data_IF_251350180357
#
_entry.id   IF_251350180357
#
_cell.length_a   1.000
_cell.length_b   1.000
_cell.length_c   1.000
_cell.angle_alpha   90.00
_cell.angle_beta   90.00
_cell.angle_gamma   90.00
#
_symmetry.space_group_name_H-M   'P 1'
#
loop_
_entity.id
_entity.type
_entity.pdbx_description
1 polymer ?
#
# COMPACT_ATOMS: atom_id res chain seq x y z
N UNK A 1 -30.55 11.06 6.26
CA UNK A 1 -30.94 12.25 5.68
C UNK A 1 -29.92 13.02 5.46
N UNK A 2 -29.82 14.22 4.43
CA UNK A 2 -28.33 14.77 3.95
C UNK A 2 -27.78 15.45 5.06
N UNK A 3 -26.92 15.66 5.61
CA UNK A 3 -27.09 17.13 6.96
C UNK A 3 -26.89 15.89 8.76
N UNK A 4 -27.38 15.25 8.87
CA UNK A 4 -27.08 14.23 9.83
C UNK A 4 -25.44 14.38 10.37
N UNK A 5 -25.57 15.30 11.58
CA UNK A 5 -23.61 15.84 11.77
C UNK A 5 -23.88 14.49 13.10
N UNK A 6 -22.70 13.96 13.76
CA UNK A 6 -22.37 13.11 14.91
C UNK A 6 -21.94 11.57 14.04
N UNK A 7 -21.93 11.24 15.66
CA UNK A 7 -21.01 9.69 15.44
C UNK A 7 -22.60 8.71 14.88
N UNK A 8 -22.15 8.05 13.87
CA UNK A 8 -22.94 7.03 12.93
C UNK A 8 -22.24 5.39 13.32
N UNK A 9 -23.22 4.10 13.74
CA UNK A 9 -23.06 3.17 13.53
C UNK A 9 -22.93 2.92 12.02
N UNK A 10 -22.21 2.09 11.35
CA UNK A 10 -21.96 1.65 10.05
C UNK A 10 -22.34 0.40 10.23
N UNK A 11 -21.72 -0.31 11.19
CA UNK A 11 -22.16 -2.09 11.21
C UNK A 11 -21.78 -1.89 12.43
N UNK A 12 -23.16 -3.33 13.18
CA UNK A 12 -23.47 -3.71 14.34
C UNK A 12 -22.52 -4.94 15.05
N UNK A 13 -21.64 -5.48 13.85
CA UNK A 13 -21.03 -6.31 14.30
C UNK A 13 -19.47 -5.76 14.41
N UNK A 14 -19.01 -5.07 13.91
CA UNK A 14 -17.89 -4.03 13.75
C UNK A 14 -18.19 -2.38 14.28
N UNK A 15 -18.57 -1.83 14.82
CA UNK A 15 -18.54 -0.36 15.40
C UNK A 15 -17.82 0.12 15.54
N UNK A 16 -16.43 -0.28 15.19
CA UNK A 16 -15.40 0.73 14.85
C UNK A 16 -15.27 1.21 12.98
N UNK A 17 -16.37 0.43 12.22
CA UNK A 17 -16.05 0.39 10.69
C UNK A 17 -16.54 2.39 10.47
N UNK A 18 -15.38 2.48 10.00
CA UNK A 18 -15.41 4.13 9.21
C UNK A 18 -16.42 3.69 7.91
N UNK A 19 -16.34 5.09 7.45
CA UNK A 19 -16.80 5.75 6.08
C UNK A 19 -15.98 6.72 5.50
N UNK A 20 -15.27 5.97 5.00
CA UNK A 20 -14.39 6.48 4.04
C UNK A 20 -14.91 7.31 2.35
N UNK A 21 -15.06 8.57 2.29
CA UNK A 21 -15.41 9.43 1.50
C UNK A 21 -14.68 9.07 -0.39
N UNK A 22 -14.95 8.76 -0.90
CA UNK A 22 -14.09 8.53 -2.00
C UNK A 22 -14.10 9.60 -3.53
N UNK A 23 -15.09 10.43 -3.54
CA UNK A 23 -15.70 11.34 -3.78
C UNK A 23 -15.81 10.78 -5.75
N UNK A 24 -16.12 9.26 -5.80
CA UNK A 24 -16.59 9.01 -7.07
C UNK A 24 -18.05 8.79 -7.21
N UNK A 25 -18.80 8.92 -8.55
CA UNK A 25 -19.80 8.98 -8.81
C UNK A 25 -20.71 7.46 -8.66
N UNK A 26 -19.70 6.81 -9.27
CA UNK A 26 -20.00 5.10 -9.25
C UNK A 26 -20.31 4.40 -8.13
N UNK A 27 -18.81 5.19 -6.90
CA UNK A 27 -19.01 4.42 -5.45
C UNK A 27 -18.36 4.98 -4.81
N UNK A 28 -19.17 6.06 -4.27
CA UNK A 28 -18.95 7.34 -3.46
C UNK A 28 -18.22 6.71 -2.34
N UNK A 29 -18.93 5.94 -1.42
CA UNK A 29 -18.23 5.34 -0.23
C UNK A 29 -17.66 3.74 -0.38
N UNK A 30 -16.86 4.03 0.83
CA UNK A 30 -16.16 2.63 1.45
C UNK A 30 -16.37 2.55 2.79
N UNK A 31 -16.47 1.21 3.38
CA UNK A 31 -16.45 1.32 4.30
C UNK A 31 -15.60 -0.11 4.77
N UNK A 32 -15.06 0.47 6.50
CA UNK A 32 -13.64 0.03 7.01
C UNK A 32 -12.56 1.21 7.39
N UNK A 33 -11.53 0.61 7.27
CA UNK A 33 -10.02 1.33 8.15
C UNK A 33 -9.38 1.90 6.96
N UNK A 34 -8.77 3.05 7.22
CA UNK A 34 -7.92 3.57 5.66
C UNK A 34 -6.74 3.14 6.14
N UNK A 35 -5.83 2.18 4.77
CA UNK A 35 -5.05 1.64 5.28
C UNK A 35 -3.50 2.03 4.69
N UNK A 36 -2.52 2.42 4.91
CA UNK A 36 -1.34 2.77 4.33
C UNK A 36 -0.18 2.17 3.94
N UNK A 37 0.02 1.83 2.78
CA UNK A 37 0.82 0.54 2.15
C UNK A 37 2.12 1.27 1.35
N UNK A 38 3.27 0.92 1.62
CA UNK A 38 4.87 1.46 0.90
C UNK A 38 5.20 -0.32 0.51
N UNK A 39 5.57 0.14 -1.09
CA UNK A 39 6.35 -0.41 -1.77
C UNK A 39 7.55 -0.66 -2.28
N UNK A 40 8.53 -1.35 -2.57
CA UNK A 40 9.65 -1.10 -3.32
C UNK A 40 8.94 -0.37 -4.60
N UNK A 41 9.75 0.45 -5.03
CA UNK A 41 9.94 1.38 -6.72
C UNK A 41 10.88 1.05 -7.35
N UNK A 42 11.42 -0.61 -6.98
CA UNK A 42 12.13 -1.20 -8.48
C UNK A 42 11.64 -1.64 -9.47
N UNK A 43 11.88 -1.82 -10.87
CA UNK A 43 11.08 -2.68 -11.45
C UNK A 43 11.37 -4.49 -11.27
N UNK A 44 10.36 -5.45 -10.87
CA UNK A 44 10.89 -6.26 -10.33
C UNK A 44 9.56 -7.57 -11.37
N UNK A 45 10.41 -8.36 -11.95
CA UNK A 45 9.35 -9.85 -12.47
C UNK A 45 8.46 -10.25 -11.47
N UNK A 46 7.38 -9.83 -11.86
CA UNK A 46 5.56 -10.09 -11.11
C UNK A 46 5.38 -9.48 -10.30
N UNK A 47 5.93 -8.00 -9.72
CA UNK A 47 5.54 -6.67 -9.18
C UNK A 47 6.47 -6.51 -8.08
N UNK A 48 5.83 -5.26 -7.44
CA UNK A 48 6.82 -4.74 -5.85
C UNK A 48 6.12 -5.51 -4.57
N UNK A 49 7.22 -5.73 -4.06
CA UNK A 49 7.18 -5.93 -2.23
C UNK A 49 6.83 -5.16 -1.91
N UNK A 50 5.79 -5.17 -0.78
CA UNK A 50 5.38 -4.81 0.28
C UNK A 50 6.30 -4.29 1.22
N UNK A 51 6.59 -3.46 1.68
CA UNK A 51 7.85 -2.98 2.90
C UNK A 51 7.06 -3.03 3.96
N UNK A 52 5.56 -2.12 4.31
CA UNK A 52 5.60 -1.36 5.07
C UNK A 52 3.48 -1.74 5.08
N UNK A 53 3.17 -1.66 5.84
CA UNK A 53 1.01 -1.73 6.08
C UNK A 53 0.91 -1.02 7.62
N UNK A 54 -0.26 -0.22 7.33
CA UNK A 54 -0.74 0.25 8.89
C UNK A 54 -1.98 0.93 8.55
N UNK A 55 -2.78 -0.17 9.32
CA UNK A 55 -4.04 0.76 9.57
C UNK A 55 -3.95 2.19 10.25
N UNK A 56 -4.87 2.77 9.70
CA UNK A 56 -4.83 4.21 9.62
C UNK A 56 -6.41 4.69 10.29
N UNK A 57 -7.00 4.17 11.34
CA UNK A 57 -7.88 4.88 12.15
C UNK A 57 -8.21 6.43 12.48
N UNK A 58 -9.63 6.87 12.48
CA UNK A 58 -9.90 8.24 12.18
C UNK A 58 -10.17 9.03 11.04
N UNK A 59 -9.44 8.42 9.77
CA UNK A 59 -9.50 9.18 8.47
C UNK A 59 -8.30 10.27 8.45
N UNK A 60 -7.22 9.86 8.82
CA UNK A 60 -6.29 10.84 8.83
C UNK A 60 -5.63 11.26 7.70
N UNK A 61 -5.58 12.72 7.85
CA UNK A 61 -4.97 13.76 6.44
C UNK A 61 -3.73 12.89 6.05
N UNK A 62 -3.51 12.07 4.65
CA UNK A 62 -2.55 11.57 3.94
C UNK A 62 -1.03 12.32 4.25
N UNK A 63 -1.25 13.64 4.35
CA UNK A 63 -0.25 14.45 4.41
C UNK A 63 0.86 14.27 5.72
N UNK A 64 -0.31 13.88 6.67
CA UNK A 64 0.13 13.94 8.28
C UNK A 64 0.89 12.80 8.43
N UNK A 65 0.26 11.63 7.65
CA UNK A 65 0.69 9.98 8.46
C UNK A 65 2.18 9.36 7.49
N UNK A 66 2.73 10.51 6.85
CA UNK A 66 3.39 10.15 5.84
C UNK A 66 4.52 9.98 6.27
N UNK A 67 5.66 10.87 7.39
CA UNK A 67 6.44 10.66 8.23
C UNK A 67 6.49 10.02 9.12
N UNK A 68 5.77 9.45 9.79
CA UNK A 68 5.49 8.50 10.77
C UNK A 68 5.99 7.03 9.63
N UNK A 69 4.74 6.75 8.35
CA UNK A 69 5.26 5.48 7.78
C UNK A 69 6.32 5.37 6.53
N UNK A 70 7.55 6.17 6.57
CA UNK A 70 8.60 6.09 6.11
C UNK A 70 9.53 6.01 7.30
N UNK A 71 9.30 6.66 8.86
CA UNK A 71 10.24 6.26 9.54
C UNK A 71 9.57 4.83 10.26
N UNK A 72 9.13 4.25 10.50
CA UNK A 72 8.28 2.68 10.35
C UNK A 72 9.10 2.09 9.35
N UNK A 73 9.14 2.48 7.79
CA UNK A 73 9.40 1.78 6.74
C UNK A 73 10.93 1.35 6.90
N UNK A 74 11.63 2.49 7.20
CA UNK A 74 13.11 2.71 7.40
C UNK A 74 13.43 1.50 8.55
N UNK A 75 12.76 1.84 9.75
CA UNK A 75 13.23 0.93 10.79
C UNK A 75 13.04 -0.34 10.52
N UNK A 76 11.99 -1.36 10.14
CA UNK A 76 11.60 -2.51 9.48
C UNK A 76 12.76 -2.67 8.34
N UNK A 77 13.06 -2.15 7.31
CA UNK A 77 13.90 -2.46 6.06
C UNK A 77 15.53 -2.44 6.42
N UNK A 78 15.63 -1.74 7.77
CA UNK A 78 17.23 -0.83 8.80
C UNK A 78 18.02 -0.53 6.68
N UNK A 79 17.18 0.13 5.95
CA UNK A 79 17.71 0.78 4.87
C UNK A 79 17.29 2.56 4.94
N UNK A 80 18.13 3.24 4.86
CA UNK A 80 17.68 4.93 4.40
C UNK A 80 16.47 4.95 3.13
N UNK A 81 15.19 5.60 2.96
CA UNK A 81 14.49 6.01 1.95
C UNK A 81 14.93 7.62 1.53
N UNK A 82 16.29 7.52 0.53
CA UNK A 82 16.19 8.60 -0.36
C UNK A 82 14.84 9.24 -1.01
N UNK A 83 14.10 8.94 -1.36
CA UNK A 83 13.40 9.14 -2.14
C UNK A 83 11.34 8.51 -1.90
N UNK A 84 10.73 9.15 -1.60
CA UNK A 84 9.03 8.81 -2.03
C UNK A 84 8.27 9.50 -2.88
N UNK A 85 7.69 8.33 -3.56
CA UNK A 85 6.66 8.54 -4.60
C UNK A 85 5.37 8.19 -3.89
N UNK A 86 4.29 9.49 -3.76
CA UNK A 86 3.10 9.17 -3.49
C UNK A 86 1.87 9.55 -4.36
N UNK A 87 1.09 9.93 -3.97
CA UNK A 87 0.02 10.33 -4.69
C UNK A 87 -0.50 11.78 -4.34
N UNK A 88 -1.35 12.20 -4.95
CA UNK A 88 -1.51 13.40 -4.99
C UNK A 88 -1.79 14.12 -3.83
N UNK A 89 -2.98 13.49 -2.88
CA UNK A 89 -3.29 13.63 -1.65
C UNK A 89 -2.52 14.16 -0.63
N UNK A 90 -1.28 13.36 -1.07
CA UNK A 90 -0.02 13.95 -0.09
C UNK A 90 0.68 15.12 0.07
N UNK A 91 -0.53 16.30 -0.28
CA UNK A 91 -0.05 17.49 -0.04
C UNK A 91 0.04 18.42 1.36
N UNK A 92 1.33 19.28 1.31
CA UNK A 92 1.67 19.73 3.05
C UNK A 92 2.25 18.59 4.06
N UNK A 93 2.99 17.39 3.08
CA UNK A 93 3.45 16.27 3.72
C UNK A 93 4.41 17.04 4.84
N UNK A 94 4.25 16.31 5.99
CA UNK A 94 5.69 16.83 7.12
C UNK A 94 6.97 15.90 6.75
N UNK A 95 7.02 15.17 5.57
CA UNK A 95 8.47 14.35 5.48
C UNK A 95 9.61 14.73 6.10
N UNK A 96 10.58 14.38 6.74
CA UNK A 96 11.80 14.64 7.37
C UNK A 96 12.59 14.45 6.42
N UNK A 97 13.98 15.99 6.38
CA UNK A 97 14.99 15.91 5.34
C UNK A 97 16.11 15.13 5.92
N UNK A 98 16.61 14.54 5.46
CA UNK A 98 16.88 15.19 3.64
C UNK A 98 15.93 14.55 2.62
N UNK A 99 15.00 13.22 3.07
CA UNK A 99 14.28 12.81 2.27
C UNK A 99 13.45 13.33 1.02
N UNK A 100 13.33 13.01 -0.17
CA UNK A 100 12.79 13.64 -1.45
C UNK A 100 11.46 12.93 -1.97
N UNK A 101 10.36 14.18 -1.30
CA UNK A 101 9.39 13.19 -1.50
C UNK A 101 8.60 13.82 -2.94
N UNK A 102 7.97 13.34 -3.86
CA UNK A 102 7.41 13.33 -5.93
C UNK A 102 6.29 12.96 -5.31
N UNK A 103 4.89 13.40 -5.39
CA UNK A 103 3.87 13.62 -5.88
C UNK A 103 3.33 13.37 -7.11
N UNK A 104 2.14 12.22 -7.30
CA UNK A 104 1.53 12.36 -8.62
C UNK A 104 1.17 13.67 -9.20
N UNK A 105 1.69 13.60 -10.54
CA UNK A 105 1.07 14.83 -11.54
C UNK A 105 2.01 16.31 -11.14
N UNK A 106 3.30 16.07 -10.09
CA UNK A 106 4.52 16.88 -9.84
C UNK A 106 4.98 16.71 -11.25
N UNK A 107 5.22 17.92 -12.02
CA UNK A 107 6.19 18.84 -13.55
C UNK A 107 7.64 19.18 -12.68
N UNK A 108 7.45 20.00 -11.68
CA UNK A 108 8.84 20.86 -11.25
C UNK A 108 9.81 19.79 -10.29
N UNK A 109 11.04 19.77 -11.75
CA UNK A 109 12.17 18.85 -10.82
C UNK A 109 11.72 17.28 -10.70
N UNK A 110 10.73 17.04 -11.72
CA UNK A 110 10.86 15.67 -12.67
C UNK A 110 11.26 15.16 -13.65
N UNK A 111 12.52 14.77 -14.01
CA UNK A 111 13.06 14.44 -15.07
C UNK A 111 14.21 13.35 -15.23
N UNK A 112 14.53 12.89 -15.60
CA UNK A 112 15.09 11.61 -16.36
C UNK A 112 14.88 10.24 -15.86
N UNK A 113 15.72 9.80 -14.55
CA UNK A 113 15.28 8.90 -13.69
C UNK A 113 14.19 8.91 -12.74
N UNK A 114 13.56 10.21 -11.96
CA UNK A 114 12.54 10.98 -11.01
C UNK A 114 11.57 10.27 -11.87
N UNK A 115 11.28 10.98 -13.57
CA UNK A 115 10.13 10.65 -14.03
C UNK A 115 9.95 9.57 -14.83
N UNK A 116 10.63 7.98 -14.84
CA UNK A 116 10.52 6.80 -15.09
C UNK A 116 10.15 6.36 -13.58
N UNK A 117 10.62 6.88 -12.48
CA UNK A 117 10.20 6.10 -11.06
C UNK A 117 8.89 7.03 -10.30
N UNK A 118 8.01 7.92 -10.87
CA UNK A 118 7.24 8.65 -10.56
C UNK A 118 6.10 7.62 -11.26
N UNK A 119 6.44 7.75 -12.75
CA UNK A 119 5.77 6.68 -13.64
C UNK A 119 5.26 5.01 -12.81
N UNK A 120 6.51 4.56 -12.61
CA UNK A 120 6.26 3.34 -11.74
C UNK A 120 5.59 3.22 -10.77
N UNK A 121 5.16 4.30 -10.04
CA UNK A 121 4.28 4.52 -9.16
C UNK A 121 3.01 4.13 -9.13
N UNK A 122 2.47 3.88 -10.15
CA UNK A 122 1.22 3.36 -10.81
C UNK A 122 0.90 2.29 -10.32
N UNK A 123 2.26 1.26 -10.32
CA UNK A 123 2.14 -0.18 -10.11
C UNK A 123 1.58 -0.17 -8.95
N UNK A 124 1.65 0.23 -7.52
CA UNK A 124 1.30 0.06 -6.27
C UNK A 124 -0.21 -0.22 -6.53
N UNK A 125 -1.21 0.39 -7.38
CA UNK A 125 -2.51 -0.38 -7.96
C UNK A 125 -2.91 -1.44 -8.18
N UNK A 126 -1.85 -1.85 -8.84
CA UNK A 126 -2.19 -3.53 -9.25
C UNK A 126 -1.96 -4.34 -8.09
N UNK A 127 -0.92 -3.31 -6.82
CA UNK A 127 -0.39 -4.63 -5.59
C UNK A 127 -1.89 -4.51 -4.84
N UNK A 128 -2.35 -2.81 -4.56
CA UNK A 128 -3.66 -2.89 -4.04
C UNK A 128 -4.38 -4.00 -4.53
N UNK A 129 -4.76 -3.68 -5.21
CA UNK A 129 -5.69 -4.72 -6.08
C UNK A 129 -5.99 -5.88 -5.75
N UNK A 130 -4.53 -6.66 -6.03
CA UNK A 130 -4.30 -8.16 -5.55
C UNK A 130 -4.26 -8.24 -3.65
N UNK A 131 -3.88 -7.25 -2.99
CA UNK A 131 -4.33 -7.11 -1.63
C UNK A 131 -5.95 -7.74 -1.50
N UNK A 132 -6.50 -6.61 -2.21
CA UNK A 132 -8.11 -6.55 -1.87
C UNK A 132 -8.80 -8.16 -2.40
N UNK A 133 -8.16 -8.29 -3.75
CA UNK A 133 -9.28 -9.73 -4.50
C UNK A 133 -8.68 -11.20 -4.02
N UNK A 134 -7.53 -11.32 -3.77
CA UNK A 134 -6.64 -12.09 -3.08
C UNK A 134 -6.38 -12.25 -1.77
N UNK A 135 -5.93 -10.79 -0.91
CA UNK A 135 -5.88 -10.81 0.23
C UNK A 135 -6.95 -10.85 1.34
N UNK A 136 -7.96 -10.69 0.69
CA UNK A 136 -9.14 -9.99 1.58
C UNK A 136 -8.87 -9.02 2.16
N UNK A 137 -8.12 -7.73 1.77
CA UNK A 137 -7.72 -6.71 2.08
C UNK A 137 -9.41 -5.68 2.12
N UNK A 138 -10.19 -6.09 1.46
CA UNK A 138 -11.35 -5.59 1.61
C UNK A 138 -12.76 -6.19 2.29
N UNK A 139 -12.38 -7.24 2.81
CA UNK A 139 -13.30 -8.19 3.94
C UNK A 139 -12.85 -8.57 5.17
N UNK A 140 -12.32 -7.96 6.08
CA UNK A 140 -11.86 -7.99 7.67
C UNK A 140 -12.92 -8.85 8.46
N UNK A 141 -12.55 -10.02 8.92
CA UNK A 141 -13.34 -10.84 9.57
C UNK A 141 -12.85 -10.93 10.91
N UNK A 142 -11.59 -10.12 11.41
CA UNK A 142 -11.02 -9.86 12.71
C UNK A 142 -11.99 -8.46 13.55
N UNK A 143 -12.19 -8.27 14.62
CA UNK A 143 -12.81 -7.53 15.49
C UNK A 143 -11.88 -6.59 15.54
N UNK A 144 -12.46 -5.37 15.69
CA UNK A 144 -11.67 -4.16 16.44
C UNK A 144 -10.11 -3.82 15.84
N UNK A 145 -10.04 -2.64 16.55
CA UNK A 145 -8.49 -2.26 15.66
C UNK A 145 -7.51 -2.84 15.26
N UNK A 146 -7.05 -3.60 16.44
CA UNK A 146 -6.29 -4.50 16.72
C UNK A 146 -6.55 -5.13 14.92
N UNK A 147 -7.62 -6.34 14.82
CA UNK A 147 -7.82 -6.90 13.62
C UNK A 147 -7.74 -5.92 12.72
N UNK A 148 -7.98 -4.80 12.37
CA UNK A 148 -7.75 -4.48 10.77
C UNK A 148 -6.41 -4.04 10.80
N UNK A 149 -5.75 -3.72 11.45
CA UNK A 149 -3.99 -4.13 11.59
C UNK A 149 -3.61 -5.20 11.67
N UNK A 150 -4.29 -6.28 11.82
CA UNK A 150 -3.12 -7.72 11.71
C UNK A 150 -3.87 -7.80 10.57
N UNK A 151 -5.15 -7.56 9.89
CA UNK A 151 -5.78 -7.86 8.42
C UNK A 151 -4.78 -7.57 7.45
N UNK A 152 -4.33 -6.78 7.75
CA UNK A 152 -3.91 -5.61 6.48
C UNK A 152 -2.22 -5.76 6.43
N UNK A 153 -1.64 -6.20 7.55
CA UNK A 153 -0.48 -6.94 8.03
C UNK A 153 -0.54 -8.68 6.88
N UNK A 154 -1.39 -9.38 7.15
CA UNK A 154 -1.96 -10.80 7.04
C UNK A 154 -1.95 -10.70 5.47
N UNK A 155 -2.47 -9.67 4.83
CA UNK A 155 -3.02 -9.52 3.12
C UNK A 155 -1.46 -8.82 2.42
N UNK A 156 -0.76 -8.05 3.29
CA UNK A 156 0.43 -7.70 3.08
C UNK A 156 1.80 -9.04 2.57
N UNK A 157 1.74 -9.89 3.56
CA UNK A 157 2.26 -10.77 4.11
C UNK A 157 2.19 -11.94 2.90
N UNK A 158 1.00 -12.17 3.04
CA UNK A 158 0.34 -13.31 1.58
C UNK A 158 0.77 -12.84 0.02
N UNK A 159 0.56 -11.55 0.21
CA UNK A 159 1.32 -11.18 -1.68
C UNK A 159 2.41 -11.17 -1.43
N UNK A 160 3.25 -11.23 -0.48
CA UNK A 160 4.61 -10.73 -0.51
C UNK A 160 5.01 -12.12 -0.60
N UNK A 161 4.67 -13.42 -0.06
CA UNK A 161 4.90 -14.63 0.03
C UNK A 161 4.39 -15.58 -1.74
N UNK A 162 3.35 -15.51 -1.98
CA UNK A 162 2.91 -15.48 -3.60
C UNK A 162 4.38 -14.72 -4.71
N UNK A 163 4.47 -13.76 -4.54
CA UNK A 163 5.65 -13.22 -5.07
C UNK A 163 7.09 -14.35 -5.11
N UNK A 164 7.32 -14.46 -3.71
CA UNK A 164 8.71 -15.30 -3.31
C UNK A 164 8.53 -16.64 -4.06
N UNK A 165 6.92 -16.93 -3.99
CA UNK A 165 6.57 -18.76 -4.46
C UNK A 165 7.18 -18.98 -6.22
N UNK A 166 6.31 -17.62 -6.75
CA UNK A 166 6.41 -17.04 -8.09
C UNK A 166 8.21 -17.63 -8.36
N UNK A 167 8.91 -16.70 -7.50
CA UNK A 167 9.92 -16.96 -8.40
C UNK A 167 11.14 -18.06 -8.00
N UNK A 168 10.63 -18.80 -6.77
CA UNK A 168 11.38 -19.84 -5.87
C UNK A 168 10.64 -21.27 -7.64
N UNK A 169 9.68 -21.13 -7.93
CA UNK A 169 8.99 -21.70 -9.23
C UNK A 169 9.87 -21.69 -10.41
N UNK A 170 10.03 -20.64 -10.70
CA UNK A 170 10.80 -20.37 -12.38
C UNK A 170 12.12 -20.34 -11.77
N UNK A 171 13.25 -20.75 -10.42
CA UNK A 171 14.01 -21.05 -10.58
C UNK A 171 13.94 -22.59 -10.43
N UNK A 172 13.53 -23.31 -10.29
CA UNK A 172 13.43 -24.69 -9.95
C UNK A 172 12.98 -25.40 -11.29
N UNK A 173 12.00 -24.50 -12.34
CA UNK A 173 11.47 -25.25 -13.35
C UNK A 173 13.40 -24.27 -14.65
N UNK A 174 14.50 -23.71 -14.31
CA UNK A 174 15.02 -23.51 -14.97
C UNK A 174 16.34 -24.21 -14.10
N UNK A 175 16.05 -25.12 -13.25
CA UNK A 175 17.90 -25.87 -12.43
C UNK A 175 16.71 -26.93 -13.41
N UNK A 176 15.83 -27.67 -13.45
CA UNK A 176 15.28 -28.70 -13.83
C UNK A 176 15.68 -28.85 -15.46
N UNK A 177 15.37 -27.43 -16.36
CA UNK A 177 16.02 -27.84 -17.81
C UNK A 177 17.24 -27.85 -18.16
N UNK A 178 18.38 -26.68 -16.83
CA UNK A 178 19.42 -27.16 -16.91
C UNK A 178 19.98 -28.75 -16.85
N UNK A 179 19.34 -29.45 -16.22
CA UNK A 179 19.70 -31.23 -15.46
C UNK A 179 19.49 -31.81 -16.95
N UNK A 180 17.94 -31.39 -17.60
CA UNK A 180 17.47 -32.20 -18.80
C UNK A 180 18.23 -31.85 -20.00
N UNK A 181 18.88 -30.92 -19.94
CA UNK A 181 20.05 -30.33 -21.05
C UNK A 181 21.24 -31.30 -20.42
N UNK A 182 21.51 -31.57 -19.67
CA UNK A 182 23.27 -32.47 -19.51
C UNK A 182 22.89 -33.74 -19.57
N UNK A 183 22.13 -34.58 -20.03
CA UNK A 183 21.73 -36.02 -20.15
C UNK A 183 21.39 -36.48 -21.87
#
# INVERSE_FOLDING_TARGET
KQGQRGWKLYSWHAPETECIAKGKAAKPYEFGVKVSLTTTNRRCKGGQFILHTKSLPGLPYDGHTLAEVLEETQALTGREIERAYVDKGYVGHKAPKPLRVFRSGQKRGVHGQIKKELRRRSAIEAVIGHCKSDGHLDRNYLKGRQGDQINAVMSAVGYNFRLILKWLKALLCKIIAAMWAQM
#
